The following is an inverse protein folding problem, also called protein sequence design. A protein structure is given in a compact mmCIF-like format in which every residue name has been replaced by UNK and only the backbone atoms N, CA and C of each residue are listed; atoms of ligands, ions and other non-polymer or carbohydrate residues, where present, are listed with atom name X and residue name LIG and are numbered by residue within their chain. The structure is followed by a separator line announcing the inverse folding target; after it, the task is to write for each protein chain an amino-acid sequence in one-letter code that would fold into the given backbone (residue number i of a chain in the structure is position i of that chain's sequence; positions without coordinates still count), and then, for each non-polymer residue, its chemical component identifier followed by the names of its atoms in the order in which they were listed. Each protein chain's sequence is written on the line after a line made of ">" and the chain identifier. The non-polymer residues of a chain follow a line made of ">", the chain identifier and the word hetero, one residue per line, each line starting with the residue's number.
data_IF_401852285367
#
_entry.id   IF_401852285367
#
_cell.length_a   1.000
_cell.length_b   1.000
_cell.length_c   1.000
_cell.angle_alpha   90.00
_cell.angle_beta   90.00
_cell.angle_gamma   90.00
#
_symmetry.space_group_name_H-M   'P 1'
#
loop_
_entity.id
_entity.type
_entity.pdbx_description
1 polymer ?
#
# COMPACT_ATOMS: atom_id res chain seq x y z
N UNK A 1 -18.10 46.44 66.17
CA UNK A 1 -17.88 46.60 64.78
C UNK A 1 -17.01 45.04 64.09
N UNK A 2 -17.60 44.23 63.59
CA UNK A 2 -16.49 43.12 62.58
C UNK A 2 -17.60 43.00 61.49
N UNK A 3 -17.22 43.07 59.92
CA UNK A 3 -18.06 42.68 58.87
C UNK A 3 -18.09 41.36 58.94
N UNK A 4 -19.10 40.81 58.02
CA UNK A 4 -19.32 39.69 57.57
C UNK A 4 -19.30 39.95 56.19
N UNK A 5 -18.06 39.38 55.51
CA UNK A 5 -17.83 39.40 53.89
C UNK A 5 -18.85 38.08 53.44
N UNK A 6 -19.72 38.50 52.81
CA UNK A 6 -20.00 37.26 51.93
C UNK A 6 -19.88 36.69 51.32
N UNK A 7 -18.91 35.71 50.54
CA UNK A 7 -18.40 35.34 49.18
C UNK A 7 -19.45 34.34 48.29
N UNK A 8 -19.84 35.14 47.57
CA UNK A 8 -20.34 34.10 46.01
C UNK A 8 -19.44 33.88 45.22
N UNK A 9 -19.07 32.16 45.31
CA UNK A 9 -18.72 31.76 44.69
C UNK A 9 -19.39 31.34 43.61
N UNK A 10 -19.91 31.66 42.11
CA UNK A 10 -20.36 31.40 41.25
C UNK A 10 -18.94 30.50 40.25
N UNK A 11 -19.43 29.18 40.45
CA UNK A 11 -18.79 28.15 40.09
C UNK A 11 -19.39 27.73 38.87
N UNK A 12 -19.55 28.39 37.73
CA UNK A 12 -20.01 28.20 36.14
C UNK A 12 -19.31 27.27 35.98
N UNK A 13 -20.09 25.94 36.05
CA UNK A 13 -19.35 24.39 34.98
C UNK A 13 -19.45 24.74 33.63
N UNK A 14 -18.90 25.18 32.88
CA UNK A 14 -18.26 25.07 31.11
C UNK A 14 -18.58 23.29 31.22
N UNK A 15 -20.10 23.11 30.42
CA UNK A 15 -20.03 22.14 29.73
C UNK A 15 -19.10 22.54 28.71
N UNK A 16 -18.04 21.68 28.34
CA UNK A 16 -17.22 21.81 27.06
C UNK A 16 -18.29 20.55 26.12
N UNK A 17 -18.80 20.97 25.41
CA UNK A 17 -19.69 20.10 24.17
C UNK A 17 -18.65 19.63 23.65
N UNK A 18 -18.32 18.49 24.04
CA UNK A 18 -17.56 17.33 23.09
C UNK A 18 -17.58 17.43 21.55
N UNK A 19 -16.81 18.15 20.81
CA UNK A 19 -17.46 18.37 18.99
C UNK A 19 -17.24 17.16 18.87
N UNK A 20 -18.68 16.74 18.29
CA UNK A 20 -19.43 15.59 17.62
C UNK A 20 -17.81 15.24 16.72
N UNK A 21 -17.49 13.75 16.33
CA UNK A 21 -16.57 13.73 15.20
C UNK A 21 -17.33 13.81 14.22
N UNK A 22 -17.49 14.47 13.36
CA UNK A 22 -17.68 14.64 11.93
C UNK A 22 -17.68 13.60 11.48
N UNK A 23 -18.53 12.34 11.02
CA UNK A 23 -18.51 11.70 10.10
C UNK A 23 -18.34 12.05 8.87
N UNK A 24 -16.86 11.96 8.63
CA UNK A 24 -16.57 12.61 7.06
C UNK A 24 -17.43 11.56 6.47
N UNK A 25 -18.44 12.22 5.65
CA UNK A 25 -19.57 11.43 5.32
C UNK A 25 -18.72 11.14 3.51
N UNK A 26 -18.58 9.84 3.24
CA UNK A 26 -17.93 9.16 1.90
C UNK A 26 -18.90 9.79 1.29
N UNK A 27 -18.26 11.09 -0.21
CA UNK A 27 -19.22 11.37 -1.19
C UNK A 27 -19.36 10.63 -2.02
N UNK A 28 -19.13 9.54 -1.75
CA UNK A 28 -19.34 7.92 -3.50
C UNK A 28 -19.28 6.67 -2.88
N UNK A 29 -20.54 6.03 -2.49
CA UNK A 29 -19.75 4.79 -2.10
C UNK A 29 -20.06 3.86 -3.46
N UNK A 30 -18.99 2.98 -3.53
CA UNK A 30 -19.37 1.98 -4.86
C UNK A 30 -19.04 0.40 -4.46
N UNK A 31 -20.07 -0.15 -4.68
CA UNK A 31 -20.58 -1.36 -4.18
C UNK A 31 -20.03 -2.27 -5.35
N UNK A 32 -18.51 -3.05 -4.87
CA UNK A 32 -18.03 -3.72 -5.67
C UNK A 32 -17.93 -5.49 -4.61
N UNK A 33 -17.37 -6.71 -5.77
CA UNK A 33 -17.87 -7.46 -5.21
C UNK A 33 -16.69 -8.61 -5.36
N UNK A 34 -16.26 -9.81 -4.77
CA UNK A 34 -15.15 -10.29 -5.22
C UNK A 34 -13.59 -9.70 -5.71
N UNK A 35 -13.61 -8.50 -5.02
CA UNK A 35 -12.05 -7.93 -5.06
C UNK A 35 -11.23 -8.84 -4.75
N UNK A 36 -9.99 -9.17 -5.77
CA UNK A 36 -8.93 -9.85 -5.56
C UNK A 36 -7.39 -9.45 -5.85
N UNK A 37 -7.64 -8.10 -6.94
CA UNK A 37 -6.66 -7.51 -6.89
C UNK A 37 -7.32 -6.28 -6.88
N UNK A 38 -5.90 -5.19 -6.47
CA UNK A 38 -6.34 -3.74 -6.49
C UNK A 38 -5.79 -3.15 -7.31
N UNK A 39 -5.47 -2.10 -8.31
CA UNK A 39 -4.74 -0.98 -9.23
C UNK A 39 -5.03 0.08 -8.84
N UNK A 40 -4.01 1.58 -8.45
CA UNK A 40 -3.88 2.16 -7.85
C UNK A 40 -3.20 3.34 -8.97
N UNK A 41 -3.31 4.16 -9.44
CA UNK A 41 -2.37 4.98 -10.64
C UNK A 41 -3.20 6.61 -10.35
N UNK A 42 -2.26 7.39 -10.55
CA UNK A 42 -2.24 8.86 -10.59
C UNK A 42 -1.67 9.26 -8.74
N UNK A 43 -2.44 10.22 -8.29
CA UNK A 43 -2.00 11.06 -7.02
C UNK A 43 -3.26 10.74 -6.05
N UNK A 44 -3.44 9.53 -5.49
CA UNK A 44 -4.12 8.98 -4.69
C UNK A 44 -3.99 8.49 -3.34
N UNK A 45 -4.28 9.31 -2.51
CA UNK A 45 -3.69 8.00 -0.80
C UNK A 45 -5.13 7.27 -1.08
N UNK A 46 -4.65 5.86 -0.82
CA UNK A 46 -5.83 4.93 -0.69
C UNK A 46 -5.73 3.85 0.58
N UNK A 47 -6.37 4.04 1.12
CA UNK A 47 -6.38 2.94 2.61
C UNK A 47 -7.25 1.55 2.02
N UNK A 48 -6.31 0.96 2.86
CA UNK A 48 -6.83 -0.61 2.30
C UNK A 48 -7.05 -1.17 3.64
N UNK A 49 -8.83 -1.09 3.72
CA UNK A 49 -9.19 -2.16 5.05
C UNK A 49 -9.86 -3.51 4.58
N UNK A 50 -9.18 -4.49 5.80
CA UNK A 50 -10.00 -5.80 5.68
C UNK A 50 -11.64 -5.50 5.96
N UNK A 51 -12.84 -6.18 4.94
CA UNK A 51 -14.13 -6.54 5.45
C UNK A 51 -14.54 -7.01 5.26
N UNK A 52 -15.59 -7.73 6.26
CA UNK A 52 -16.40 -8.89 5.27
C UNK A 52 -17.13 -8.32 4.08
N UNK A 53 -17.68 -6.79 4.29
CA UNK A 53 -18.43 -5.91 2.72
C UNK A 53 -17.40 -5.70 2.46
N UNK A 54 -17.29 -5.49 0.87
CA UNK A 54 -16.34 -5.40 -0.42
C UNK A 54 -17.25 -3.79 -1.08
N UNK A 55 -16.56 -2.84 -0.71
CA UNK A 55 -16.98 -1.41 -0.79
C UNK A 55 -15.89 -0.49 -1.40
N UNK A 56 -15.73 0.84 -1.94
CA UNK A 56 -15.45 1.60 -2.27
C UNK A 56 -15.82 3.42 -1.59
N UNK A 57 -15.11 3.87 -0.68
CA UNK A 57 -15.52 4.88 -0.32
C UNK A 57 -14.83 6.28 -0.82
N UNK A 58 -15.23 7.31 -1.61
CA UNK A 58 -14.72 8.53 -1.94
C UNK A 58 -14.40 9.38 -0.64
N UNK A 59 -13.58 9.62 -0.23
CA UNK A 59 -13.27 10.07 1.46
C UNK A 59 -13.05 11.58 1.46
N UNK A 60 -12.32 11.80 1.03
CA UNK A 60 -11.86 13.73 0.31
C UNK A 60 -11.46 13.34 -1.19
N UNK A 61 -11.83 14.64 -2.03
CA UNK A 61 -11.39 14.90 -3.26
C UNK A 61 -12.52 15.05 -3.86
N UNK A 62 -12.99 15.44 -5.42
CA UNK A 62 -14.16 15.44 -5.95
C UNK A 62 -14.16 14.10 -6.40
N UNK A 63 -15.42 13.84 -6.70
CA UNK A 63 -15.69 12.28 -6.94
C UNK A 63 -15.60 12.40 -8.68
N UNK A 64 -15.75 13.15 -9.44
CA UNK A 64 -15.84 13.41 -10.75
C UNK A 64 -14.58 12.91 -11.25
N UNK A 65 -13.15 13.29 -10.69
CA UNK A 65 -12.01 13.49 -11.02
C UNK A 65 -11.10 12.19 -10.29
N UNK A 66 -11.76 11.20 -9.70
CA UNK A 66 -11.49 9.91 -9.17
C UNK A 66 -12.55 9.11 -10.34
N UNK A 67 -11.42 7.67 -10.74
CA UNK A 67 -12.69 6.89 -11.70
C UNK A 67 -12.26 5.32 -10.73
N UNK A 68 -13.48 4.83 -10.40
CA UNK A 68 -13.15 3.72 -9.40
C UNK A 68 -14.28 2.85 -10.30
N UNK A 69 -13.49 1.82 -10.98
CA UNK A 69 -13.83 0.51 -12.23
C UNK A 69 -13.74 -0.97 -11.43
N UNK A 70 -14.42 -1.79 -11.68
CA UNK A 70 -14.10 -3.06 -11.98
C UNK A 70 -14.47 -3.68 -13.12
N UNK A 71 -13.37 -4.54 -12.99
CA UNK A 71 -13.10 -5.50 -14.07
C UNK A 71 -12.85 -6.84 -13.83
N UNK A 72 -13.86 -7.85 -14.00
CA UNK A 72 -13.61 -9.17 -12.93
C UNK A 72 -13.12 -8.95 -11.73
N UNK A 73 -12.35 -9.24 -11.34
CA UNK A 73 -11.75 -9.28 -10.06
C UNK A 73 -10.81 -8.12 -9.60
N UNK A 74 -10.49 -7.37 -10.22
CA UNK A 74 -9.46 -6.58 -10.51
C UNK A 74 -10.41 -5.22 -10.63
N UNK A 75 -10.42 -4.24 -9.27
CA UNK A 75 -10.59 -3.40 -9.04
C UNK A 75 -9.42 -2.12 -9.35
N UNK A 76 -9.61 -1.28 -10.36
CA UNK A 76 -8.99 -0.12 -10.81
C UNK A 76 -9.76 1.51 -10.28
N UNK A 77 -8.58 2.29 -9.69
CA UNK A 77 -8.87 3.52 -9.00
C UNK A 77 -8.29 4.27 -9.50
N UNK A 78 -8.24 5.38 -10.27
CA UNK A 78 -7.47 6.03 -11.12
C UNK A 78 -7.88 7.56 -11.15
N UNK A 79 -6.51 8.55 -10.67
CA UNK A 79 -6.94 9.76 -10.96
C UNK A 79 -5.91 10.51 -12.36
N UNK A 80 -5.85 11.86 -12.61
CA UNK A 80 -4.84 12.14 -12.76
C UNK A 80 -3.93 12.81 -11.88
N UNK A 81 -2.84 13.40 -12.15
CA UNK A 81 -1.42 13.75 -11.38
C UNK A 81 -1.55 14.86 -10.23
N UNK A 82 -3.07 15.71 -10.86
CA UNK A 82 -3.22 17.19 -10.56
C UNK A 82 -4.05 16.63 -9.07
N UNK A 83 -4.69 15.90 -9.29
CA UNK A 83 -5.73 15.52 -8.87
C UNK A 83 -5.69 14.83 -7.53
N UNK A 84 -5.85 15.47 -5.90
CA UNK A 84 -6.00 14.61 -4.76
C UNK A 84 -6.66 14.01 -4.31
N UNK A 85 -6.75 13.00 -3.70
CA UNK A 85 -7.60 12.41 -3.18
C UNK A 85 -7.72 11.47 -1.82
N UNK A 86 -8.63 10.93 -1.39
CA UNK A 86 -8.39 10.05 -0.34
C UNK A 86 -9.51 9.15 -0.37
N UNK A 87 -9.14 7.90 -0.91
CA UNK A 87 -9.86 6.55 -1.15
C UNK A 87 -9.88 5.68 -0.03
N UNK A 88 -11.11 5.12 0.77
CA UNK A 88 -11.27 3.93 1.34
C UNK A 88 -11.59 2.50 0.46
N UNK A 89 -10.70 1.66 0.30
CA UNK A 89 -10.95 0.31 0.26
C UNK A 89 -10.92 -0.89 1.04
N UNK A 90 -12.36 -1.03 0.92
CA UNK A 90 -12.96 -2.11 1.94
C UNK A 90 -12.86 -3.35 1.18
N UNK A 91 -12.13 -4.82 1.98
CA UNK A 91 -12.22 -6.20 0.84
C UNK A 91 -12.30 -6.94 1.81
N UNK A 92 -12.44 -8.18 1.02
CA UNK A 92 -12.46 -9.22 2.40
C UNK A 92 -11.37 -10.10 2.36
N UNK A 93 -10.88 -10.58 0.95
CA UNK A 93 -9.57 -10.99 0.80
C UNK A 93 -8.65 -10.33 -0.63
N UNK A 94 -7.88 -10.20 -0.69
CA UNK A 94 -6.71 -10.23 -1.85
C UNK A 94 -5.64 -10.30 -1.68
N UNK A 95 -4.99 -10.69 -2.99
CA UNK A 95 -3.55 -11.32 -3.35
C UNK A 95 -2.88 -10.60 -3.79
N UNK A 96 -3.11 -9.05 -4.62
CA UNK A 96 -2.30 -8.36 -5.28
C UNK A 96 -2.70 -7.05 -4.89
N UNK A 97 -1.67 -6.13 -5.02
CA UNK A 97 -1.64 -4.37 -4.95
C UNK A 97 -0.86 -4.11 -5.76
N UNK A 98 -0.82 -3.19 -6.69
CA UNK A 98 -0.53 -2.30 -8.06
C UNK A 98 -0.49 -1.31 -7.54
N UNK A 99 0.57 -0.37 -7.54
CA UNK A 99 0.40 0.95 -7.50
C UNK A 99 1.58 1.73 -8.26
N UNK A 100 1.08 3.34 -8.70
CA UNK A 100 1.84 3.60 -10.08
C UNK A 100 1.92 5.34 -9.63
N UNK A 101 2.66 6.53 -10.55
CA UNK A 101 2.21 7.45 -10.42
C UNK A 101 2.69 7.89 -9.08
N UNK A 102 2.47 9.33 -8.48
CA UNK A 102 2.15 10.03 -7.15
C UNK A 102 1.50 9.13 -6.16
N UNK A 103 1.03 7.65 -6.31
CA UNK A 103 -0.03 7.14 -5.34
C UNK A 103 0.93 6.77 -4.11
N UNK A 104 -0.41 6.41 -3.61
CA UNK A 104 0.19 6.38 -1.38
C UNK A 104 -1.02 5.43 -0.89
N UNK A 105 -0.45 3.76 -0.63
CA UNK A 105 -0.99 2.75 -0.05
C UNK A 105 -1.07 2.67 1.24
N UNK A 106 -1.84 2.45 2.16
CA UNK A 106 -1.74 2.11 3.38
C UNK A 106 -2.38 1.44 4.48
N UNK A 107 -2.27 0.33 4.80
CA UNK A 107 -3.31 -0.74 5.14
C UNK A 107 -3.69 -0.16 6.80
N UNK A 108 -5.19 -0.20 6.58
CA UNK A 108 -5.87 -0.04 8.12
C UNK A 108 -5.52 -1.00 8.75
N UNK A 109 -5.10 -1.19 9.83
CA UNK A 109 -4.65 -2.58 11.26
C UNK A 109 -3.91 -3.50 10.21
N UNK A 110 -3.68 -4.47 10.69
CA UNK A 110 -3.36 -5.65 9.91
C UNK A 110 -3.86 -6.62 8.83
N UNK A 111 -3.77 -6.88 8.05
CA UNK A 111 -4.33 -7.62 6.93
C UNK A 111 -3.78 -8.94 6.72
N UNK A 112 -4.98 -9.74 7.26
CA UNK A 112 -4.61 -11.63 7.31
C UNK A 112 -5.28 -11.52 5.72
N UNK A 113 -3.73 -12.54 5.49
CA UNK A 113 -4.26 -13.11 4.14
C UNK A 113 -3.21 -14.45 4.09
N UNK A 114 -3.75 -15.19 2.97
CA UNK A 114 -3.13 -16.52 2.35
C UNK A 114 -1.51 -16.05 2.16
N UNK A 115 -1.83 -15.04 0.75
CA UNK A 115 -0.84 -14.90 -0.14
C UNK A 115 -0.74 -13.30 -0.92
N UNK A 116 0.36 -12.50 -0.72
CA UNK A 116 -0.01 -11.08 -0.94
C UNK A 116 1.06 -10.29 -2.26
N UNK A 117 0.64 -10.34 -2.80
CA UNK A 117 2.06 -9.27 -4.04
C UNK A 117 1.79 -8.14 -4.00
N UNK A 118 2.69 -7.28 -3.72
CA UNK A 118 3.18 -5.55 -4.40
C UNK A 118 3.50 -5.71 -4.90
N UNK A 119 3.39 -4.40 -6.26
CA UNK A 119 4.21 -3.80 -6.95
C UNK A 119 3.85 -2.58 -6.86
N UNK A 120 5.00 -1.68 -6.82
CA UNK A 120 5.16 -0.41 -6.59
C UNK A 120 5.66 0.36 -7.82
N UNK A 121 5.83 0.90 -8.70
CA UNK A 121 6.65 2.08 -9.89
C UNK A 121 6.28 3.84 -9.42
N UNK A 122 7.14 4.09 -10.60
CA UNK A 122 7.61 5.53 -10.54
C UNK A 122 7.35 6.37 -9.09
N UNK A 123 6.70 6.75 -8.52
CA UNK A 123 7.11 7.37 -7.16
C UNK A 123 6.25 7.04 -5.67
N UNK A 124 5.34 5.67 -6.33
CA UNK A 124 4.21 5.21 -5.42
C UNK A 124 4.77 5.13 -3.94
N UNK A 125 4.07 4.86 -2.86
CA UNK A 125 4.24 4.89 -1.74
C UNK A 125 3.57 3.82 -0.92
N UNK A 126 3.85 3.05 -0.06
CA UNK A 126 3.14 2.57 0.31
C UNK A 126 3.81 1.28 1.87
N UNK A 127 3.07 2.02 2.79
CA UNK A 127 2.97 1.37 4.54
C UNK A 127 1.61 0.04 4.54
N UNK A 128 2.44 -1.18 4.39
CA UNK A 128 1.46 -2.10 4.46
C UNK A 128 1.95 -3.12 5.94
N UNK A 129 0.89 -3.66 6.39
CA UNK A 129 0.76 -3.84 7.87
C UNK A 129 0.48 -5.65 7.48
N UNK A 130 1.14 -6.44 7.42
CA UNK A 130 0.35 -7.65 6.70
C UNK A 130 0.94 -8.84 7.49
N UNK A 131 0.15 -10.10 8.00
CA UNK A 131 0.36 -11.20 7.89
C UNK A 131 0.07 -12.20 7.65
N UNK A 132 0.77 -13.06 6.78
CA UNK A 132 0.75 -14.01 5.54
C UNK A 132 1.46 -14.81 5.57
N UNK A 133 0.86 -16.14 4.83
CA UNK A 133 2.19 -17.35 4.00
C UNK A 133 3.07 -16.76 3.16
N UNK A 134 2.60 -15.80 2.17
CA UNK A 134 3.65 -15.67 1.13
C UNK A 134 3.36 -14.29 0.43
N UNK A 135 4.47 -13.48 0.96
CA UNK A 135 5.01 -12.17 0.10
C UNK A 135 5.58 -11.94 -0.73
N UNK A 136 5.00 -11.46 -1.75
CA UNK A 136 5.82 -10.92 -3.09
C UNK A 136 6.25 -10.04 -3.04
N UNK A 137 7.21 -8.93 -3.10
CA UNK A 137 7.21 -7.60 -3.66
C UNK A 137 8.28 -7.18 -4.54
N UNK A 138 7.73 -6.07 -5.30
CA UNK A 138 8.34 -5.64 -6.66
C UNK A 138 8.51 -3.95 -6.40
N UNK A 139 9.62 -3.59 -6.09
CA UNK A 139 9.77 -1.94 -6.12
C UNK A 139 10.59 -1.82 -7.65
N UNK A 140 10.17 -0.61 -7.87
CA UNK A 140 10.41 -0.11 -8.84
C UNK A 140 10.39 1.89 -9.11
N UNK A 141 11.73 2.07 -10.03
CA UNK A 141 11.70 3.61 -10.04
C UNK A 141 12.04 4.13 -8.83
N UNK A 142 11.69 5.39 -8.41
CA UNK A 142 12.04 5.71 -7.00
C UNK A 142 11.01 5.35 -5.93
N UNK A 143 10.09 4.30 -6.25
CA UNK A 143 9.20 3.92 -5.30
C UNK A 143 9.48 3.65 -3.32
N UNK A 144 8.70 3.50 -2.71
CA UNK A 144 8.99 3.55 -1.36
C UNK A 144 7.78 2.29 -0.60
N UNK A 145 8.27 1.38 -0.32
CA UNK A 145 7.20 0.64 0.47
C UNK A 145 7.84 0.55 1.92
N UNK A 146 7.33 0.45 2.91
CA UNK A 146 7.12 0.09 4.15
C UNK A 146 6.61 -1.12 4.33
N UNK A 147 6.94 -2.40 5.19
CA UNK A 147 6.42 -3.18 5.31
C UNK A 147 6.21 -3.57 6.75
N UNK A 148 5.16 -3.76 7.45
CA UNK A 148 4.84 -4.31 9.03
C UNK A 148 4.47 -6.14 9.23
N UNK A 149 4.54 -6.28 10.08
CA UNK A 149 4.04 -7.23 10.67
C UNK A 149 4.84 -8.75 10.58
N UNK A 150 4.45 -10.10 9.75
CA UNK A 150 5.30 -10.75 10.01
C UNK A 150 4.57 -11.41 8.46
N UNK A 151 5.62 -13.02 7.55
CA UNK A 151 5.30 -13.79 6.74
C UNK A 151 6.24 -15.40 6.92
N UNK A 152 5.66 -16.00 6.33
CA UNK A 152 6.19 -17.03 6.02
C UNK A 152 7.42 -17.09 4.83
N UNK A 153 7.26 -16.54 4.35
CA UNK A 153 8.22 -16.54 2.69
C UNK A 153 7.70 -15.38 2.03
N UNK A 154 8.82 -14.65 2.09
CA UNK A 154 9.22 -12.84 1.27
C UNK A 154 9.89 -13.02 0.45
N UNK A 155 9.92 -13.16 -0.81
CA UNK A 155 10.34 -12.54 -2.20
C UNK A 155 10.45 -11.18 -2.64
N UNK A 156 11.70 -10.88 -2.61
CA UNK A 156 12.00 -9.27 -2.96
C UNK A 156 12.66 -9.20 -4.24
N UNK A 157 12.25 -8.14 -5.04
CA UNK A 157 12.74 -7.37 -5.91
C UNK A 157 12.58 -6.41 -5.55
N UNK A 158 13.97 -5.40 -6.42
CA UNK A 158 14.24 -3.84 -6.15
C UNK A 158 14.80 -3.49 -7.15
N UNK A 159 14.36 -2.52 -7.87
CA UNK A 159 14.69 -1.75 -9.02
C UNK A 159 14.78 -0.53 -9.24
N UNK A 160 15.70 0.21 -9.83
CA UNK A 160 15.70 1.82 -9.74
C UNK A 160 16.55 2.06 -8.34
N UNK A 161 16.10 3.32 -7.90
CA UNK A 161 16.49 3.89 -6.82
C UNK A 161 15.41 3.80 -5.71
N UNK A 162 14.45 2.66 -5.62
CA UNK A 162 13.32 2.26 -4.73
C UNK A 162 13.93 1.51 -3.77
N UNK A 163 13.21 1.90 -2.84
CA UNK A 163 13.35 1.81 -1.03
C UNK A 163 12.42 0.65 -0.19
N UNK A 164 12.70 -0.55 0.16
CA UNK A 164 12.00 -1.09 0.74
C UNK A 164 12.59 -1.28 2.07
N UNK A 165 11.75 -0.76 3.16
CA UNK A 165 11.90 -1.16 4.94
C UNK A 165 11.27 -2.06 5.63
N UNK A 166 12.08 -2.84 6.36
CA UNK A 166 11.64 -4.44 6.66
C UNK A 166 11.98 -3.77 8.23
N UNK A 167 12.12 -2.64 8.78
CA UNK A 167 12.74 -3.03 10.06
C UNK A 167 12.20 -3.46 10.94
N UNK A 168 10.59 -2.81 11.24
CA UNK A 168 9.14 -3.81 11.45
C UNK A 168 8.73 -4.96 10.60
N UNK A 169 9.55 -5.72 10.32
CA UNK A 169 8.68 -6.55 9.39
C UNK A 169 9.65 -8.18 9.91
N UNK A 170 8.45 -9.28 9.88
CA UNK A 170 9.78 -10.75 10.02
C UNK A 170 8.99 -11.86 9.01
N UNK A 171 10.29 -12.20 8.60
CA UNK A 171 10.00 -13.11 7.54
C UNK A 171 10.98 -14.29 7.87
N UNK A 172 9.57 -15.64 8.03
CA UNK A 172 10.82 -16.60 8.30
C UNK A 172 11.83 -17.27 7.56
N UNK A 173 11.48 -16.67 5.96
CA UNK A 173 12.64 -17.00 4.86
C UNK A 173 12.25 -15.85 3.94
N UNK A 174 13.20 -14.95 3.66
CA UNK A 174 13.46 -14.43 2.66
C UNK A 174 14.62 -14.69 1.29
N UNK A 175 14.14 -14.45 0.26
CA UNK A 175 14.99 -14.22 -1.04
C UNK A 175 14.71 -13.49 -1.66
N UNK A 176 16.09 -13.19 -2.22
CA UNK A 176 16.04 -11.83 -3.42
C UNK A 176 16.52 -12.72 -4.28
N UNK A 177 15.61 -12.63 -5.47
CA UNK A 177 16.31 -13.25 -6.56
C UNK A 177 17.25 -12.82 -7.77
N UNK A 178 18.54 -12.68 -7.42
CA UNK A 178 19.55 -12.27 -8.37
C UNK A 178 18.75 -12.34 -9.63
N UNK A 179 18.93 -10.91 -10.64
CA UNK A 179 18.63 -10.92 -11.99
C UNK A 179 20.07 -11.44 -12.45
N UNK A 180 19.43 -12.34 -13.82
CA UNK A 180 20.08 -13.23 -13.92
C UNK A 180 20.72 -12.53 -14.99
N UNK A 181 21.98 -11.50 -14.87
CA UNK A 181 23.08 -10.99 -16.21
C UNK A 181 23.24 -11.49 -16.84
N UNK A 182 23.23 -11.09 -17.96
CA UNK A 182 23.69 -12.05 -19.23
C UNK A 182 24.91 -12.45 -18.96
N UNK A 183 24.96 -13.57 -19.02
CA UNK A 183 26.19 -13.83 -19.01
C UNK A 183 27.15 -13.78 -20.83
N UNK A 184 27.59 -12.96 -20.89
CA UNK A 184 28.13 -13.00 -22.31
C UNK A 184 29.52 -14.36 -22.31
N UNK A 185 28.99 -15.22 -23.35
CA UNK A 185 28.99 -16.46 -23.44
C UNK A 185 30.68 -15.63 -24.56
N UNK A 186 31.83 -15.60 -23.89
CA UNK A 186 33.42 -15.06 -24.40
C UNK A 186 33.92 -16.07 -25.06
N UNK A 187 33.80 -16.20 -26.47
CA UNK A 187 34.03 -17.46 -27.16
C UNK A 187 35.05 -17.72 -26.75
N UNK A 188 35.65 -18.89 -26.86
CA UNK A 188 37.47 -19.18 -26.10
C UNK A 188 38.08 -19.50 -27.61
N UNK A 189 38.81 -18.41 -28.09
CA UNK A 189 39.88 -18.34 -29.15
C UNK A 189 40.44 -20.04 -29.40
N UNK A 190 39.77 -20.40 -30.44
CA UNK A 190 40.68 -22.12 -30.33
C UNK A 190 42.09 -21.72 -31.28
N UNK A 191 43.32 -21.75 -30.31
CA UNK A 191 44.36 -21.35 -30.45
C UNK A 191 44.70 -22.96 -30.93
N UNK A 192 45.36 -22.77 -31.95
CA UNK A 192 46.19 -23.63 -33.46
C UNK A 192 47.00 -24.85 -32.18
N UNK A 193 47.16 -25.61 -32.29
CA UNK A 193 47.97 -26.58 -31.87
C UNK A 193 48.02 -27.78 -32.86
N UNK A 194 49.10 -28.37 -33.78
CA UNK A 194 49.67 -29.17 -34.16
C UNK A 194 49.75 -30.60 -33.77
N UNK A 195 49.34 -31.65 -34.57
CA UNK A 195 49.56 -33.15 -33.99
C UNK A 195 49.72 -33.94 -35.05
N UNK A 196 50.49 -34.77 -35.79
CA UNK A 196 50.80 -35.55 -36.50
C UNK A 196 49.89 -37.13 -36.18
N UNK A 197 49.36 -37.21 -36.99
CA UNK A 197 48.48 -39.18 -37.30
C UNK A 197 48.71 -39.18 -38.28
N UNK A 198 49.47 -40.05 -39.32
CA UNK A 198 50.21 -41.00 -38.86
C UNK A 198 51.73 -40.84 -39.22
#
# INVERSE_FOLDING_TARGET
>A
MKALVTAIILSAMLTVAGNAKESLKAQSIHKTQEIKKIKVTGNLIVYLVQSQQEEVTIDEGNANDISVKQLGNTLSITSDEKTHGVVTVYFKNIFRVDASNSSSLISNGTLHLDNLQIFLDDQATALIKAETQSLYTVTDGHSKLELKGATREHISQTYGDSELKTRNFIAQTTRQPQESGMIARKESNAGNIQGTVR
#
